data_IF_062429140700
#
_entry.id   IF_062429140700
#
_cell.length_a   1.000
_cell.length_b   1.000
_cell.length_c   1.000
_cell.angle_alpha   90.00
_cell.angle_beta   90.00
_cell.angle_gamma   90.00
#
_symmetry.space_group_name_H-M   'P 1'
#
loop_
_entity.id
_entity.type
_entity.pdbx_description
1 polymer ?
#
# COMPACT_ATOMS: atom_id res chain seq x y z
N UNK A 1 19.29 -12.40 6.71
CA UNK A 1 17.95 -12.24 6.41
C UNK A 1 17.72 -12.86 5.05
N UNK A 2 18.70 -12.62 4.09
CA UNK A 2 18.82 -12.63 3.15
C UNK A 2 18.96 -14.41 2.56
N UNK A 3 19.86 -15.05 3.36
CA UNK A 3 19.94 -16.25 3.66
C UNK A 3 19.02 -17.45 4.50
N UNK A 4 17.99 -16.61 5.59
CA UNK A 4 17.17 -16.87 5.87
C UNK A 4 16.08 -17.06 5.10
N UNK A 5 15.59 -18.53 4.80
CA UNK A 5 14.13 -18.75 4.02
C UNK A 5 12.46 -17.82 4.57
N UNK A 6 12.85 -18.00 6.22
CA UNK A 6 11.88 -17.76 7.15
C UNK A 6 11.87 -15.87 6.98
N UNK A 7 12.82 -15.64 6.74
CA UNK A 7 13.06 -14.13 6.48
C UNK A 7 12.61 -13.17 5.40
N UNK A 8 12.70 -14.41 3.83
CA UNK A 8 12.93 -13.60 2.64
C UNK A 8 11.21 -13.26 2.54
N UNK A 9 10.00 -14.13 3.11
CA UNK A 9 8.77 -13.31 2.60
C UNK A 9 8.67 -11.98 3.65
N UNK A 10 9.35 -11.74 5.02
CA UNK A 10 9.24 -10.66 5.45
C UNK A 10 9.80 -9.41 4.81
N UNK A 11 10.80 -9.40 3.76
CA UNK A 11 11.26 -8.41 2.70
C UNK A 11 10.12 -7.44 1.85
N UNK A 12 9.41 -8.28 1.45
CA UNK A 12 7.93 -8.12 0.56
C UNK A 12 7.08 -7.12 2.12
N UNK A 13 6.65 -7.53 3.26
CA UNK A 13 6.09 -6.90 3.75
C UNK A 13 7.07 -5.78 3.97
N UNK A 14 7.88 -5.93 4.83
CA UNK A 14 8.71 -4.42 4.88
C UNK A 14 8.63 -3.30 3.86
N UNK A 15 8.34 -4.15 2.59
CA UNK A 15 8.73 -2.48 1.63
C UNK A 15 7.60 -2.33 1.31
N UNK A 16 6.08 -3.29 1.49
CA UNK A 16 4.77 -2.54 1.54
C UNK A 16 4.50 -1.59 2.68
N UNK A 17 4.69 -2.02 4.10
CA UNK A 17 4.94 -1.25 5.02
C UNK A 17 5.48 0.05 4.98
N UNK A 18 6.38 0.55 3.97
CA UNK A 18 6.98 1.75 3.73
C UNK A 18 6.18 1.97 2.21
N UNK A 19 5.58 1.57 1.53
CA UNK A 19 4.49 2.19 0.67
C UNK A 19 3.60 2.53 0.83
N UNK A 20 3.01 2.43 2.20
CA UNK A 20 1.71 2.26 2.70
C UNK A 20 1.47 3.80 3.53
N UNK A 21 2.94 4.20 3.48
CA UNK A 21 2.81 5.50 3.88
C UNK A 21 2.70 6.20 2.98
N UNK A 22 2.66 5.83 1.58
CA UNK A 22 2.12 6.87 0.37
C UNK A 22 0.71 6.63 0.57
N UNK A 23 -0.27 7.74 1.03
CA UNK A 23 -1.37 7.54 1.12
C UNK A 23 -1.83 8.96 0.32
N UNK A 24 -2.95 9.18 -0.18
CA UNK A 24 -3.98 11.11 -1.12
C UNK A 24 -3.63 11.84 -0.07
N UNK A 25 -3.42 11.15 1.09
CA UNK A 25 -3.63 12.24 2.69
C UNK A 25 -1.94 12.45 3.19
N UNK A 26 -1.69 11.32 3.37
CA UNK A 26 -0.26 11.41 3.78
C UNK A 26 1.20 12.67 3.19
N UNK A 27 1.23 12.14 1.84
CA UNK A 27 2.31 12.75 0.82
C UNK A 27 2.31 14.03 1.16
N UNK A 28 1.05 14.69 0.83
CA UNK A 28 0.56 16.28 0.87
C UNK A 28 1.25 17.09 2.28
N UNK A 29 0.26 16.07 2.75
CA UNK A 29 0.50 16.66 4.26
C UNK A 29 2.21 16.52 5.22
N UNK A 30 2.69 15.29 4.99
CA UNK A 30 4.10 14.95 5.62
C UNK A 30 5.44 15.72 4.63
N UNK A 31 4.67 16.56 3.41
CA UNK A 31 5.35 17.08 2.20
C UNK A 31 5.25 18.75 3.01
N UNK A 32 4.14 19.08 2.97
CA UNK A 32 4.09 20.40 3.99
C UNK A 32 4.82 20.88 4.93
N UNK A 33 4.58 19.41 5.92
CA UNK A 33 5.25 19.53 7.65
C UNK A 33 7.09 19.63 7.14
N UNK A 34 7.36 18.51 6.30
CA UNK A 34 8.99 19.08 6.19
C UNK A 34 9.52 19.82 5.46
N UNK A 35 8.16 20.88 4.56
CA UNK A 35 8.81 22.51 4.18
C UNK A 35 8.60 23.24 5.24
N UNK A 36 7.52 23.21 6.16
CA UNK A 36 7.21 23.96 7.39
C UNK A 36 8.21 24.13 8.31
N UNK A 37 9.27 22.46 8.81
CA UNK A 37 10.39 22.08 9.70
C UNK A 37 11.40 22.68 8.82
N UNK A 38 11.61 22.83 7.50
CA UNK A 38 13.32 23.47 6.57
C UNK A 38 12.82 25.13 6.71
N UNK A 39 12.10 25.58 6.78
CA UNK A 39 11.66 26.78 7.29
C UNK A 39 11.79 27.71 8.11
N UNK A 40 11.45 26.55 9.20
CA UNK A 40 11.41 27.39 10.83
C UNK A 40 13.12 26.92 11.16
N UNK A 41 13.63 25.97 10.46
CA UNK A 41 15.15 26.02 10.86
C UNK A 41 15.99 26.74 9.74
N UNK A 42 15.47 27.98 9.37
CA UNK A 42 16.34 28.76 8.67
C UNK A 42 17.27 28.45 7.20
N UNK A 43 16.89 27.49 6.85
CA UNK A 43 17.12 26.30 5.46
C UNK A 43 16.45 26.54 4.47
N UNK A 44 15.86 27.95 4.76
CA UNK A 44 14.51 27.72 3.83
C UNK A 44 14.53 27.94 2.28
N UNK A 45 16.18 28.19 1.64
CA UNK A 45 16.49 27.92 0.57
C UNK A 45 16.35 27.23 -0.33
N UNK A 46 16.03 26.08 0.37
CA UNK A 46 16.58 24.18 -0.36
C UNK A 46 14.60 24.11 -0.16
N UNK A 47 13.82 24.04 -0.99
CA UNK A 47 12.88 23.37 -1.78
C UNK A 47 12.97 21.80 -1.32
N UNK A 48 13.87 21.41 -1.64
CA UNK A 48 14.61 19.82 -1.40
C UNK A 48 14.47 19.07 -0.12
N UNK A 49 14.73 20.36 1.27
CA UNK A 49 14.47 20.00 2.29
C UNK A 49 13.31 19.23 2.94
N UNK A 50 11.85 19.09 2.42
CA UNK A 50 10.87 18.79 2.42
C UNK A 50 10.89 17.24 2.27
N UNK A 51 11.59 17.28 0.71
CA UNK A 51 11.29 15.66 0.74
C UNK A 51 12.44 14.80 1.34
N UNK A 52 13.10 15.28 2.32
CA UNK A 52 13.86 14.18 3.24
C UNK A 52 12.47 13.82 4.19
N UNK A 53 11.55 14.53 4.87
CA UNK A 53 11.30 14.30 6.17
C UNK A 53 10.29 13.02 5.23
N UNK A 54 9.53 13.21 3.92
CA UNK A 54 8.56 12.12 3.19
C UNK A 54 9.58 10.70 3.54
N UNK A 55 10.85 10.85 2.55
CA UNK A 55 12.21 9.72 2.42
C UNK A 55 12.21 9.23 3.58
N UNK A 56 12.13 9.98 4.94
CA UNK A 56 12.12 9.66 6.36
C UNK A 56 11.22 8.42 6.76
N UNK A 57 9.95 8.76 6.86
CA UNK A 57 9.11 8.52 6.92
C UNK A 57 8.42 7.31 6.21
N UNK A 58 9.02 7.15 5.29
CA UNK A 58 8.56 5.93 4.31
C UNK A 58 9.52 4.51 4.91
N UNK A 59 11.06 4.97 5.53
CA UNK A 59 11.94 4.31 5.60
C UNK A 59 11.86 3.94 7.06
N UNK A 60 11.12 4.68 7.93
CA UNK A 60 11.15 4.24 9.28
C UNK A 60 10.07 2.70 9.23
N UNK A 61 9.45 2.83 8.99
CA UNK A 61 8.51 1.65 9.18
C UNK A 61 8.97 0.13 8.51
N UNK A 62 10.02 0.68 7.53
CA UNK A 62 10.46 -0.51 6.35
C UNK A 62 11.97 -0.89 7.48
N UNK A 63 12.49 -0.07 8.32
CA UNK A 63 13.58 -0.55 9.45
C UNK A 63 12.57 -1.12 10.35
N UNK A 64 11.45 -0.71 11.07
CA UNK A 64 11.01 -1.08 11.83
C UNK A 64 10.75 -2.69 11.96
N UNK A 65 10.16 -2.88 10.46
CA UNK A 65 9.27 -4.27 10.29
C UNK A 65 10.66 -5.25 10.26
N UNK A 66 12.23 -4.91 9.51
CA UNK A 66 12.94 -5.56 9.06
C UNK A 66 13.58 -5.84 10.87
N UNK A 67 13.80 -4.85 11.71
CA UNK A 67 13.95 -5.15 13.13
C UNK A 67 13.46 -6.18 13.84
N UNK A 68 12.08 -5.56 13.87
CA UNK A 68 10.68 -6.67 14.09
C UNK A 68 11.12 -7.88 14.16
N UNK A 69 11.25 -8.20 12.92
CA UNK A 69 11.57 -9.67 12.07
C UNK A 69 12.39 -10.56 12.69
N UNK A 70 13.76 -9.57 12.31
CA UNK A 70 14.73 -10.13 13.28
C UNK A 70 14.44 -10.64 14.88
N UNK A 71 14.18 -9.53 15.30
CA UNK A 71 14.16 -9.99 16.96
C UNK A 71 12.96 -11.10 17.29
N UNK A 72 11.80 -10.79 16.50
CA UNK A 72 11.16 -11.87 16.56
C UNK A 72 11.73 -13.50 15.92
N UNK A 73 12.40 -13.57 14.84
CA UNK A 73 12.92 -14.61 14.58
C UNK A 73 14.18 -15.24 16.19
N UNK A 74 14.71 -14.81 16.87
CA UNK A 74 15.62 -14.84 17.82
C UNK A 74 14.58 -15.19 19.10
N UNK A 75 13.36 -14.60 19.31
CA UNK A 75 12.87 -15.08 20.32
C UNK A 75 11.97 -16.19 20.81
N UNK A 76 11.05 -15.98 19.48
CA UNK A 76 9.85 -16.55 19.01
C UNK A 76 10.25 -17.85 17.84
N UNK A 77 9.91 -19.50 18.03
CA UNK A 77 10.19 -20.60 17.41
C UNK A 77 8.71 -20.44 16.56
N UNK A 78 9.11 -20.82 15.52
CA UNK A 78 8.40 -21.27 13.68
C UNK A 78 6.79 -21.61 14.28
N UNK A 79 7.33 -22.86 15.12
CA UNK A 79 5.84 -23.61 15.98
C UNK A 79 4.79 -22.58 16.59
N UNK A 80 5.77 -21.92 17.80
CA UNK A 80 4.98 -20.80 18.57
C UNK A 80 3.80 -19.99 17.00
N UNK A 81 4.77 -19.55 16.26
CA UNK A 81 4.48 -18.62 15.49
C UNK A 81 2.81 -19.20 14.76
N UNK A 82 2.94 -20.52 14.69
CA UNK A 82 1.90 -20.96 13.52
C UNK A 82 0.62 -21.35 14.42
N UNK A 83 1.18 -21.99 15.61
CA UNK A 83 0.11 -22.12 16.73
C UNK A 83 -0.86 -20.83 17.04
N UNK A 84 -0.14 -19.70 17.49
CA UNK A 84 -0.86 -18.16 17.36
C UNK A 84 -1.20 -18.21 16.41
N UNK A 85 -0.65 -18.13 15.19
CA UNK A 85 -1.84 -18.22 13.86
C UNK A 85 -3.00 -19.37 13.85
N UNK A 86 -3.11 -20.22 14.13
CA UNK A 86 -3.90 -20.96 14.06
C UNK A 86 -4.93 -20.96 14.72
N UNK A 87 -4.40 -20.14 16.34
CA UNK A 87 -5.17 -19.81 17.22
C UNK A 87 -6.23 -18.17 17.00
N UNK A 88 -5.43 -17.31 16.31
CA UNK A 88 -6.03 -16.25 15.48
C UNK A 88 -7.20 -16.65 14.61
N UNK A 89 -7.13 -17.71 13.83
CA UNK A 89 -7.98 -18.08 12.61
C UNK A 89 -8.62 -18.85 13.00
N UNK A 90 -8.44 -19.26 14.06
CA UNK A 90 -9.92 -20.03 14.63
C UNK A 90 -10.88 -19.60 15.58
N UNK A 91 -10.52 -17.90 16.02
CA UNK A 91 -11.42 -17.45 16.86
C UNK A 91 -12.59 -16.59 15.75
N UNK A 92 -12.45 -17.07 14.32
CA UNK A 92 -13.46 -16.35 13.21
C UNK A 92 -15.02 -17.11 13.54
N UNK A 93 -15.05 -18.00 14.28
CA UNK A 93 -16.40 -18.51 14.73
C UNK A 93 -17.11 -18.05 15.71
N UNK A 94 -16.25 -16.70 16.19
CA UNK A 94 -17.66 -16.26 17.13
C UNK A 94 -18.63 -15.35 16.09
N UNK A 95 -19.51 -15.52 16.98
CA UNK A 95 -20.55 -15.17 16.11
C UNK A 95 -20.27 -13.48 15.70
N UNK A 96 -20.31 -13.16 14.53
CA UNK A 96 -19.53 -11.35 13.62
C UNK A 96 -20.96 -10.65 14.56
N UNK A 97 -20.16 -10.21 15.38
CA UNK A 97 -20.81 -8.79 15.52
C UNK A 97 -21.87 -7.93 14.07
N UNK A 98 -22.48 -7.06 14.81
CA UNK A 98 -23.05 -6.53 13.47
C UNK A 98 -22.24 -5.94 12.88
N UNK A 99 -21.34 -5.20 13.75
CA UNK A 99 -20.15 -4.46 13.48
C UNK A 99 -19.41 -4.63 12.68
N UNK A 100 -18.81 -6.07 12.66
CA UNK A 100 -17.89 -6.52 11.67
C UNK A 100 -18.72 -7.04 10.45
N UNK A 101 -19.90 -6.64 10.09
CA UNK A 101 -20.22 -7.75 8.91
C UNK A 101 -19.81 -6.14 7.95
N UNK A 102 -19.58 -6.51 6.65
CA UNK A 102 -19.66 -5.37 5.52
C UNK A 102 -21.59 -5.02 5.51
N UNK A 103 -21.82 -3.76 5.25
CA UNK A 103 -20.92 -2.66 4.81
C UNK A 103 -20.63 -1.65 6.40
N UNK A 104 -21.10 -1.97 7.38
CA UNK A 104 -20.73 -1.36 8.62
C UNK A 104 -19.14 -1.48 8.95
N UNK A 105 -17.93 -3.07 8.87
CA UNK A 105 -17.18 -3.02 8.77
C UNK A 105 -15.94 -1.67 8.46
N UNK A 106 -16.59 -1.13 6.89
CA UNK A 106 -15.80 -0.34 6.08
C UNK A 106 -16.69 0.71 6.51
N UNK A 107 -17.54 1.70 7.06
CA UNK A 107 -17.69 2.93 7.90
C UNK A 107 -17.17 2.77 8.96
N UNK A 108 -16.45 1.81 10.23
CA UNK A 108 -15.82 1.74 10.93
C UNK A 108 -14.41 1.81 10.77
N UNK A 109 -13.94 1.12 10.13
CA UNK A 109 -12.31 1.54 9.54
C UNK A 109 -11.94 2.52 9.40
N UNK A 110 -13.34 3.34 8.29
CA UNK A 110 -13.18 4.86 7.59
C UNK A 110 -13.00 6.08 9.03
N UNK A 111 -13.99 5.41 9.65
CA UNK A 111 -14.24 6.58 11.07
C UNK A 111 -12.49 6.49 11.51
N UNK A 112 -12.53 5.29 11.56
CA UNK A 112 -11.23 4.37 12.62
C UNK A 112 -9.73 5.44 12.20
N UNK A 113 -9.12 5.35 10.72
CA UNK A 113 -8.69 5.88 10.29
C UNK A 113 -8.69 7.39 10.28
N UNK A 114 -9.44 8.00 10.46
CA UNK A 114 -9.33 9.18 10.46
C UNK A 114 -9.31 10.26 11.94
N UNK A 115 -9.92 9.66 12.97
CA UNK A 115 -10.47 9.82 14.34
C UNK A 115 -9.34 10.20 15.07
N UNK A 116 -7.79 9.22 14.90
CA UNK A 116 -6.61 9.14 15.92
C UNK A 116 -5.95 10.63 15.66
N UNK A 117 -6.07 10.41 14.25
CA UNK A 117 -5.32 11.79 13.41
C UNK A 117 -5.98 13.48 13.67
N UNK A 118 -7.50 13.12 13.77
CA UNK A 118 -8.12 14.56 14.03
C UNK A 118 -7.80 14.70 15.28
N UNK A 119 -7.70 13.82 16.62
CA UNK A 119 -7.66 13.76 18.24
C UNK A 119 -6.09 14.41 18.02
N UNK A 120 -5.25 13.81 17.42
CA UNK A 120 -3.73 14.64 17.67
C UNK A 120 -3.81 15.60 16.56
N UNK A 121 -4.09 15.91 16.04
CA UNK A 121 -3.97 17.72 15.27
C UNK A 121 -4.84 18.12 16.14
N UNK A 122 -6.16 17.89 16.93
CA UNK A 122 -6.21 18.93 17.51
C UNK A 122 -5.83 18.97 19.11
N UNK A 123 -5.00 18.16 19.44
CA UNK A 123 -3.89 17.90 20.55
C UNK A 123 -3.38 18.89 20.40
N UNK A 124 -2.40 19.05 19.16
CA UNK A 124 -1.33 20.06 19.01
C UNK A 124 -1.80 20.93 18.88
N UNK A 125 -2.38 21.53 18.32
CA UNK A 125 -3.37 22.45 17.80
C UNK A 125 -3.57 23.65 19.54
N UNK A 126 -4.29 22.67 20.45
CA UNK A 126 -4.95 23.56 21.69
C UNK A 126 -4.17 23.37 22.24
N UNK A 127 -3.02 22.37 22.76
CA UNK A 127 -2.53 22.26 23.99
C UNK A 127 -0.87 23.01 23.67
N UNK A 128 -0.45 22.29 22.63
CA UNK A 128 1.05 23.10 22.18
C UNK A 128 1.09 24.12 21.60
N UNK A 129 0.17 24.29 20.59
CA UNK A 129 0.30 25.66 19.74
C UNK A 129 -0.68 26.89 20.02
N UNK A 130 -1.50 26.26 21.59
CA UNK A 130 -2.21 27.15 22.16
C UNK A 130 -3.24 28.16 21.27
N UNK A 131 -3.38 27.56 20.11
CA UNK A 131 -4.22 28.39 18.91
C UNK A 131 -5.59 28.00 19.04
N UNK A 132 -6.53 28.96 18.57
CA UNK A 132 -7.82 29.02 18.42
C UNK A 132 -8.41 28.56 17.18
N UNK A 133 -8.96 27.40 16.21
CA UNK A 133 -9.77 27.40 15.10
C UNK A 133 -10.13 28.97 14.89
N UNK A 134 -9.34 29.47 13.71
CA UNK A 134 -10.00 30.86 13.22
C UNK A 134 -11.45 30.40 12.29
N UNK A 135 -11.76 29.80 11.80
CA UNK A 135 -13.05 29.33 11.51
C UNK A 135 -13.67 27.95 11.36
N UNK A 136 -14.12 27.50 12.70
CA UNK A 136 -14.31 26.66 13.44
C UNK A 136 -15.86 26.43 12.43
N UNK A 137 -16.82 26.68 11.81
CA UNK A 137 -17.61 25.94 10.96
C UNK A 137 -16.91 24.99 9.50
N UNK A 138 -16.11 26.35 9.48
CA UNK A 138 -15.39 25.70 7.48
C UNK A 138 -14.83 23.91 8.37
N UNK A 139 -13.95 23.98 9.68
CA UNK A 139 -13.34 23.02 10.10
C UNK A 139 -13.98 21.54 10.51
N UNK A 140 -15.15 22.18 10.86
CA UNK A 140 -15.89 21.19 11.62
C UNK A 140 -16.81 20.10 9.64
N UNK A 141 -17.42 21.31 8.85
CA UNK A 141 -17.29 20.93 7.92
C UNK A 141 -16.87 20.11 6.92
N UNK A 142 -15.46 20.96 6.61
CA UNK A 142 -14.35 19.82 6.11
C UNK A 142 -14.09 18.71 6.76
N UNK A 143 -14.24 18.07 8.03
CA UNK A 143 -13.91 16.94 8.74
C UNK A 143 -15.04 16.32 8.35
N UNK A 144 -16.22 16.55 8.64
CA UNK A 144 -17.38 15.92 8.56
C UNK A 144 -17.45 15.37 7.14
N UNK A 145 -17.09 16.01 6.17
CA UNK A 145 -17.01 15.91 4.79
C UNK A 145 -16.05 15.00 4.47
N UNK A 146 -14.86 14.78 5.23
CA UNK A 146 -13.67 13.80 4.93
C UNK A 146 -14.09 12.71 5.39
N UNK A 147 -14.83 12.42 6.45
CA UNK A 147 -15.05 11.56 7.60
C UNK A 147 -16.07 10.47 6.31
N UNK A 148 -17.34 11.30 6.03
CA UNK A 148 -17.70 10.48 5.06
C UNK A 148 -17.48 10.39 3.41
N UNK A 149 -16.50 10.84 2.98
CA UNK A 149 -15.32 10.71 1.94
C UNK A 149 -14.63 9.51 2.19
N UNK A 150 -14.14 9.62 3.06
CA UNK A 150 -13.38 8.28 3.42
C UNK A 150 -14.04 6.55 3.74
N UNK A 151 -15.44 7.22 4.27
CA UNK A 151 -16.33 5.77 4.62
C UNK A 151 -16.94 4.95 3.04
N UNK A 152 -17.40 6.20 2.24
CA UNK A 152 -17.76 6.41 0.88
C UNK A 152 -16.43 5.57 0.29
N UNK A 153 -15.65 5.99 0.22
CA UNK A 153 -14.24 5.51 -0.27
C UNK A 153 -14.24 3.92 0.13
N UNK A 154 -13.85 3.65 1.46
CA UNK A 154 -13.59 2.30 1.83
C UNK A 154 -15.08 1.33 1.30
N UNK A 155 -16.08 1.52 1.34
CA UNK A 155 -17.26 0.96 0.78
C UNK A 155 -17.06 0.41 -1.05
N UNK A 156 -17.14 1.54 -1.48
CA UNK A 156 -16.30 1.78 -3.05
C UNK A 156 -15.02 0.46 -3.07
N UNK A 157 -14.13 1.05 -2.21
CA UNK A 157 -12.72 0.28 -2.77
C UNK A 157 -13.01 -1.41 -2.29
N UNK A 158 -13.80 -1.84 -0.97
CA UNK A 158 -14.25 -3.30 -0.79
C UNK A 158 -14.98 -4.05 -1.55
N UNK A 159 -16.30 -3.56 -2.55
CA UNK A 159 -17.59 -3.93 -3.08
C UNK A 159 -17.38 -3.70 -4.83
N UNK A 160 -16.22 -2.68 -4.99
CA UNK A 160 -15.73 -2.57 -6.31
C UNK A 160 -14.40 -3.05 -6.47
N UNK A 161 -13.42 -2.08 -6.07
CA UNK A 161 -11.99 -2.79 -6.78
C UNK A 161 -11.14 -3.83 -6.43
N UNK A 162 -11.67 -4.14 -4.95
CA UNK A 162 -11.27 -5.60 -4.46
C UNK A 162 -12.13 -6.76 -4.80
N UNK A 163 -13.40 -6.86 -4.88
CA UNK A 163 -14.22 -7.76 -5.53
C UNK A 163 -14.07 -7.99 -6.70
N UNK A 164 -13.65 -6.71 -7.94
CA UNK A 164 -12.92 -7.00 -9.04
C UNK A 164 -11.82 -7.28 -9.34
N UNK A 165 -10.67 -6.78 -8.22
CA UNK A 165 -9.24 -7.62 -8.07
C UNK A 165 -8.75 -9.04 -7.58
N UNK A 166 -10.08 -9.25 -6.75
CA UNK A 166 -9.85 -10.49 -6.29
C UNK A 166 -10.58 -11.85 -7.16
N UNK A 167 -11.76 -11.36 -8.40
CA UNK A 167 -12.26 -12.44 -9.49
C UNK A 167 -11.01 -12.11 -10.28
N UNK A 168 -10.60 -11.41 -10.66
CA UNK A 168 -9.37 -11.12 -11.97
C UNK A 168 -8.34 -11.87 -11.30
N UNK A 169 -7.27 -11.57 -9.93
CA UNK A 169 -6.16 -12.04 -9.98
C UNK A 169 -6.43 -14.05 -9.78
N UNK A 170 -7.75 -14.36 -9.10
CA UNK A 170 -7.68 -15.40 -8.50
C UNK A 170 -8.30 -16.61 -10.22
N UNK A 171 -8.27 -16.19 -11.10
CA UNK A 171 -9.16 -16.56 -12.67
C UNK A 171 -7.59 -16.01 -13.74
N UNK A 172 -7.10 -15.47 -13.21
CA UNK A 172 -5.51 -15.16 -14.40
C UNK A 172 -4.70 -16.09 -14.44
N UNK A 173 -4.12 -17.38 -13.49
CA UNK A 173 -3.33 -18.13 -13.84
C UNK A 173 -3.84 -19.43 -14.45
N UNK A 174 -5.11 -19.35 -14.88
CA UNK A 174 -5.92 -19.81 -15.49
C UNK A 174 -5.57 -19.96 -17.37
N UNK A 175 -4.96 -18.18 -17.20
CA UNK A 175 -4.27 -18.66 -19.02
C UNK A 175 -3.31 -19.29 -19.40
N UNK A 176 -2.42 -19.56 -18.13
CA UNK A 176 -1.50 -20.75 -18.40
C UNK A 176 -1.07 -22.06 -17.71
N UNK A 177 -2.12 -22.28 -16.60
CA UNK A 177 -2.12 -23.33 -15.74
C UNK A 177 -3.79 -23.76 -15.40
N UNK A 178 -3.53 -25.25 -15.06
CA UNK A 178 -4.87 -25.73 -14.63
C UNK A 178 -5.78 -25.25 -13.29
N UNK A 179 -6.77 -24.96 -13.40
CA UNK A 179 -7.56 -24.69 -12.15
C UNK A 179 -8.86 -25.30 -11.84
N UNK A 180 -8.76 -25.36 -10.83
CA UNK A 180 -10.13 -26.20 -10.45
C UNK A 180 -11.77 -25.33 -10.20
N UNK A 181 -11.23 -23.77 -10.48
CA UNK A 181 -12.68 -22.88 -10.26
C UNK A 181 -12.69 -22.64 -11.82
N UNK A 182 -12.13 -22.96 -12.63
CA UNK A 182 -11.99 -22.41 -13.94
C UNK A 182 -11.92 -23.66 -15.05
N UNK A 183 -13.41 -23.79 -15.74
CA UNK A 183 -13.47 -25.14 -16.42
C UNK A 183 -12.47 -25.00 -17.74
N UNK A 184 -11.90 -25.86 -18.46
CA UNK A 184 -11.26 -25.58 -19.78
C UNK A 184 -9.82 -25.45 -19.37
N UNK A 185 -9.26 -24.41 -18.13
CA UNK A 185 -8.10 -24.07 -18.30
C UNK A 185 -7.07 -25.13 -18.34
N UNK A 186 -5.97 -24.84 -19.04
CA UNK A 186 -5.41 -23.78 -19.40
C UNK A 186 -6.00 -23.35 -21.00
N UNK A 187 -6.37 -21.75 -20.60
CA UNK A 187 -6.76 -21.46 -21.97
C UNK A 187 -5.86 -21.72 -23.49
N UNK A 188 -4.85 -20.95 -22.75
CA UNK A 188 -3.58 -20.55 -23.79
C UNK A 188 -2.23 -21.55 -23.47
N UNK A 189 -1.67 -21.60 -24.75
CA UNK A 189 -0.45 -22.77 -24.23
C UNK A 189 0.61 -21.85 -23.66
N UNK A 190 1.20 -22.51 -22.77
CA UNK A 190 2.42 -21.90 -21.59
C UNK A 190 2.70 -20.63 -22.02
N UNK A 191 3.68 -20.54 -22.92
CA UNK A 191 4.16 -19.33 -23.17
C UNK A 191 3.47 -17.98 -23.44
N UNK A 192 2.28 -18.29 -24.01
CA UNK A 192 1.43 -17.62 -24.58
C UNK A 192 0.81 -16.67 -23.23
N UNK A 193 -0.22 -17.82 -22.24
CA UNK A 193 -0.56 -17.22 -20.82
C UNK A 193 0.17 -16.87 -19.79
N UNK A 194 1.40 -17.46 -20.04
CA UNK A 194 2.74 -16.32 -19.05
C UNK A 194 2.56 -15.07 -19.55
N UNK A 195 3.01 -15.06 -20.68
CA UNK A 195 3.01 -13.46 -20.98
C UNK A 195 1.47 -12.67 -21.10
N UNK A 196 0.97 -13.20 -21.08
CA UNK A 196 -0.79 -12.66 -20.81
C UNK A 196 -0.61 -12.21 -19.55
N UNK A 197 -0.42 -13.17 -18.38
CA UNK A 197 -0.36 -12.81 -16.79
C UNK A 197 0.50 -12.04 -16.78
N UNK A 198 2.04 -11.75 -17.26
CA UNK A 198 3.09 -10.94 -17.20
C UNK A 198 2.52 -9.55 -17.30
N UNK A 199 2.32 -9.38 -18.87
CA UNK A 199 1.77 -8.07 -19.44
C UNK A 199 0.50 -7.48 -18.79
N UNK A 200 -0.46 -8.16 -18.42
CA UNK A 200 -1.81 -7.72 -17.58
C UNK A 200 -1.00 -6.96 -16.09
N UNK A 201 -0.12 -7.82 -15.49
CA UNK A 201 0.27 -7.55 -14.34
C UNK A 201 0.95 -6.36 -14.46
N UNK A 202 1.77 -5.57 -15.94
CA UNK A 202 2.96 -4.34 -15.99
C UNK A 202 1.54 -3.34 -16.38
N UNK A 203 0.05 -3.40 -16.80
CA UNK A 203 -0.49 -2.80 -17.44
C UNK A 203 -1.13 -2.23 -16.17
N UNK A 204 -1.74 -3.18 -15.27
CA UNK A 204 -2.28 -2.92 -13.71
C UNK A 204 -0.98 -2.47 -12.82
N UNK A 205 -0.03 -2.39 -12.83
CA UNK A 205 1.14 -1.64 -11.95
C UNK A 205 1.06 -0.22 -12.80
N UNK A 206 1.33 -0.29 -13.92
CA UNK A 206 1.16 1.36 -14.98
C UNK A 206 0.07 2.26 -14.59
N UNK A 207 -1.26 1.53 -14.60
CA UNK A 207 -2.35 2.32 -14.59
C UNK A 207 -2.84 2.53 -13.54
N UNK A 208 -2.47 1.63 -12.53
CA UNK A 208 -2.63 1.92 -10.59
C UNK A 208 -1.84 3.04 -10.37
N UNK A 209 -0.44 3.27 -10.77
CA UNK A 209 0.05 4.35 -10.59
C UNK A 209 -0.19 5.57 -11.00
N UNK A 210 -0.70 5.39 -12.33
CA UNK A 210 -0.95 6.85 -12.96
C UNK A 210 -2.22 7.54 -12.35
N UNK A 211 -3.34 6.64 -11.84
CA UNK A 211 -4.50 7.07 -11.29
C UNK A 211 -4.35 7.63 -10.02
N UNK A 212 -3.10 7.50 -8.96
CA UNK A 212 -2.82 7.58 -7.97
C UNK A 212 -2.92 9.09 -7.13
N UNK A 213 -3.95 9.80 -6.57
CA UNK A 213 -3.79 10.92 -6.24
C UNK A 213 -2.71 11.75 -5.41
N UNK A 214 -1.97 10.71 -4.77
CA UNK A 214 -0.57 11.45 -4.14
C UNK A 214 0.37 11.38 -5.19
N UNK A 215 1.00 10.65 -5.85
CA UNK A 215 1.78 10.75 -7.09
C UNK A 215 1.68 12.14 -7.95
N UNK A 216 0.59 12.98 -8.35
CA UNK A 216 -0.10 13.30 -8.71
C UNK A 216 0.25 14.71 -8.16
N UNK A 217 0.06 14.77 -6.52
CA UNK A 217 -0.05 15.92 -6.00
C UNK A 217 1.23 16.11 -5.91
N UNK A 218 2.18 14.89 -5.53
CA UNK A 218 3.89 15.32 -5.79
C UNK A 218 4.60 15.74 -6.74
N UNK A 219 3.82 14.99 -8.16
CA UNK A 219 4.07 15.46 -9.17
C UNK A 219 4.33 17.03 -9.62
N UNK A 220 3.25 17.57 -9.03
CA UNK A 220 2.92 19.18 -8.99
C UNK A 220 3.61 20.05 -7.79
N UNK A 221 4.11 19.25 -6.80
CA UNK A 221 4.78 20.15 -5.81
C UNK A 221 6.11 19.75 -6.75
N UNK A 222 6.71 19.17 -6.96
CA UNK A 222 7.96 19.01 -8.15
C UNK A 222 7.75 19.72 -8.68
N UNK A 223 7.45 20.15 -9.65
CA UNK A 223 7.45 20.98 -10.61
C UNK A 223 7.16 22.52 -10.25
N UNK A 224 6.37 23.22 -9.12
CA UNK A 224 6.56 23.89 -8.62
C UNK A 224 7.69 24.39 -8.24
N UNK A 225 8.42 23.36 -6.97
CA UNK A 225 9.81 23.52 -6.55
C UNK A 225 10.55 23.72 -7.26
N UNK A 226 11.08 22.95 -8.83
CA UNK A 226 11.87 23.19 -9.81
C UNK A 226 11.57 23.97 -10.68
N UNK A 227 10.65 25.10 -10.25
CA UNK A 227 10.47 26.35 -11.61
C UNK A 227 10.25 25.61 -12.92
N UNK A 228 9.85 24.39 -12.94
CA UNK A 228 9.08 23.86 -14.19
C UNK A 228 9.97 23.15 -14.68
N UNK A 229 11.74 22.89 -14.42
CA UNK A 229 12.37 21.89 -15.15
C UNK A 229 12.11 20.89 -14.64
N UNK A 230 11.59 20.40 -13.99
CA UNK A 230 11.23 18.87 -13.63
C UNK A 230 9.81 18.65 -13.99
N UNK A 231 9.26 17.89 -14.84
CA UNK A 231 7.80 18.29 -15.26
C UNK A 231 7.26 17.13 -14.82
N UNK A 232 5.94 17.23 -14.47
CA UNK A 232 4.74 16.69 -13.22
C UNK A 232 4.42 15.11 -14.03
N UNK A 233 4.73 15.39 -15.52
CA UNK A 233 4.53 14.36 -16.34
C UNK A 233 5.27 13.08 -16.21
N UNK A 234 6.68 13.74 -16.74
CA UNK A 234 7.80 13.21 -16.03
C UNK A 234 7.99 11.84 -15.16
N UNK A 235 8.05 12.65 -13.94
CA UNK A 235 7.50 12.06 -12.70
C UNK A 235 6.64 10.80 -12.92
N UNK A 236 5.64 11.42 -12.85
CA UNK A 236 4.77 10.07 -13.26
C UNK A 236 4.91 9.05 -14.36
N UNK A 237 5.70 9.37 -15.14
CA UNK A 237 5.26 7.81 -16.01
C UNK A 237 6.67 7.50 -15.54
N UNK A 238 7.75 7.64 -15.11
CA UNK A 238 9.13 7.67 -14.67
C UNK A 238 9.00 6.45 -13.79
N UNK A 239 7.74 7.11 -12.54
CA UNK A 239 7.38 5.78 -10.86
C UNK A 239 6.54 5.11 -12.06
N UNK A 240 5.35 5.16 -12.48
CA UNK A 240 4.43 4.37 -13.28
C UNK A 240 5.33 3.30 -14.21
N UNK A 241 6.40 3.31 -14.89
CA UNK A 241 7.24 2.44 -15.34
C UNK A 241 7.69 1.35 -14.50
N UNK A 242 8.16 2.21 -13.27
CA UNK A 242 9.20 1.39 -12.75
C UNK A 242 8.30 0.72 -11.62
N UNK A 243 6.93 0.98 -11.00
CA UNK A 243 6.14 0.08 -10.61
C UNK A 243 5.96 -1.12 -11.61
N UNK A 244 5.66 -0.65 -12.71
CA UNK A 244 4.89 -1.51 -12.88
C UNK A 244 5.54 -2.81 -13.73
N UNK A 245 7.24 -2.84 -14.27
CA UNK A 245 8.65 -3.91 -14.10
C UNK A 245 8.23 -4.13 -13.13
N UNK A 246 8.24 -3.50 -11.27
CA UNK A 246 8.71 -4.41 -10.65
C UNK A 246 7.16 -5.40 -10.53
N UNK A 247 5.71 -5.03 -10.27
CA UNK A 247 4.88 -5.76 -10.17
C UNK A 247 5.14 -7.53 -11.47
N UNK A 248 5.18 -6.56 -12.80
CA UNK A 248 5.63 -7.68 -13.68
C UNK A 248 6.66 -8.92 -13.54
N UNK A 249 7.84 -8.70 -12.88
CA UNK A 249 9.02 -8.93 -12.27
C UNK A 249 8.70 -10.07 -11.22
N UNK A 250 7.93 -9.33 -10.44
CA UNK A 250 7.27 -9.61 -9.12
C UNK A 250 6.07 -11.27 -9.22
N UNK A 251 5.09 -10.99 -10.04
CA UNK A 251 4.70 -12.09 -10.61
C UNK A 251 5.28 -12.97 -11.54
N UNK A 252 6.02 -12.68 -12.37
CA UNK A 252 6.85 -13.64 -12.96
C UNK A 252 7.58 -14.80 -12.42
N UNK A 253 8.58 -14.17 -11.04
CA UNK A 253 9.12 -15.25 -10.61
C UNK A 253 8.60 -16.24 -9.34
N UNK A 254 7.39 -16.01 -8.84
CA UNK A 254 6.89 -17.32 -8.59
C UNK A 254 6.08 -18.00 -9.85
N UNK A 255 5.60 -17.29 -10.88
CA UNK A 255 5.28 -18.51 -12.29
C UNK A 255 6.21 -19.32 -12.79
N UNK A 256 7.49 -18.80 -12.60
CA UNK A 256 8.98 -19.51 -13.15
C UNK A 256 8.94 -20.42 -12.11
N UNK A 257 9.07 -20.31 -11.16
CA UNK A 257 9.18 -21.84 -10.02
C UNK A 257 8.29 -22.95 -10.09
N UNK A 258 7.02 -22.53 -10.06
CA UNK A 258 6.31 -23.28 -10.12
C UNK A 258 6.11 -24.44 -11.41
N UNK A 259 6.68 -23.85 -12.51
CA UNK A 259 7.25 -24.56 -13.48
C UNK A 259 8.36 -25.36 -13.83
N UNK A 260 9.23 -25.21 -12.99
CA UNK A 260 11.01 -26.07 -12.71
C UNK A 260 10.31 -26.99 -11.50
N UNK A 261 9.70 -26.84 -11.18
CA UNK A 261 9.20 -28.19 -9.90
C UNK A 261 7.95 -28.90 -10.85
N UNK A 262 6.90 -28.07 -11.56
CA UNK A 262 6.53 -29.60 -12.27
C UNK A 262 7.02 -30.03 -13.44
N UNK A 263 8.30 -29.83 -13.97
CA UNK A 263 8.77 -30.19 -15.34
C UNK A 263 9.83 -31.29 -14.08
N UNK A 264 10.39 -30.64 -12.72
CA UNK A 264 10.90 -31.94 -12.30
C UNK A 264 10.39 -33.76 -11.62
N UNK A 265 8.76 -33.10 -11.60
CA UNK A 265 8.21 -34.19 -10.77
C UNK A 265 7.70 -34.87 -11.95
N UNK A 266 7.46 -35.08 -13.19
CA UNK A 266 7.15 -35.53 -14.84
C UNK A 266 8.35 -36.58 -15.35
N UNK A 267 9.72 -36.16 -14.67
CA UNK A 267 10.48 -36.87 -15.32
C UNK A 267 10.64 -37.59 -14.04
N UNK A 268 10.44 -38.08 -13.07
CA UNK A 268 10.97 -38.90 -12.18
C UNK A 268 9.26 -39.85 -12.04
#
# INVERSE_FOLDING_TARGET
AWSDPNLQSIFGLAWDCGAVTTGPVTVPLVLSLGIGIANAAGKGNSSLSGFGVVTLASLFPILAVLILSVFVSLTVTPEQIIAAAASAGGSTQAELSIWDQTPLVEIVLGVRAILPLVIFLMFVLFIVLRSTLPNRMVTIYGLTLSILGMCIFNVGLTYGLGAIGSQTGSALPAAFMQLPIVENSPHYPEIVGFVICVGFAFLLGFGSTLAEPALNALGLTVQELTNGAFKKSMLMYSVATGVAVGIALGVAKPVSYTHLRAHETTTN
#
